data_IF_390492977298
#
_entry.id   IF_390492977298
#
_cell.length_a   1.000
_cell.length_b   1.000
_cell.length_c   1.000
_cell.angle_alpha   90.00
_cell.angle_beta   90.00
_cell.angle_gamma   90.00
#
_symmetry.space_group_name_H-M   'P 1'
#
loop_
_entity.id
_entity.type
_entity.pdbx_description
1 polymer ?
#
# COMPACT_ATOMS: atom_id res chain seq x y z
N UNK A 1 -88.69 18.86 1.88
CA UNK A 1 -87.05 19.35 1.59
C UNK A 1 -86.35 18.91 2.16
N UNK A 2 -85.04 18.28 1.89
CA UNK A 2 -84.35 17.26 2.70
C UNK A 2 -82.63 18.62 2.35
N UNK A 3 -82.06 18.74 4.25
CA UNK A 3 -81.04 19.39 4.01
C UNK A 3 -80.51 18.26 4.15
N UNK A 4 -78.81 18.26 3.45
CA UNK A 4 -77.82 17.33 3.97
C UNK A 4 -76.69 18.14 4.62
N UNK A 5 -76.19 17.56 5.38
CA UNK A 5 -74.70 17.89 6.34
C UNK A 5 -73.82 17.58 5.45
N UNK A 6 -72.72 18.02 4.91
CA UNK A 6 -71.10 17.75 4.63
C UNK A 6 -71.04 17.95 5.56
N UNK A 7 -70.31 16.32 6.45
CA UNK A 7 -69.19 16.54 7.23
C UNK A 7 -67.80 16.77 6.84
N UNK A 8 -66.81 17.99 7.51
CA UNK A 8 -65.52 17.85 6.91
C UNK A 8 -64.65 16.82 7.91
N UNK A 9 -64.00 16.30 7.17
CA UNK A 9 -62.61 14.99 7.67
C UNK A 9 -61.24 16.55 7.85
N UNK A 10 -61.18 16.43 8.88
CA UNK A 10 -59.91 17.65 9.17
C UNK A 10 -58.68 16.51 8.95
N UNK A 11 -57.54 16.38 7.99
CA UNK A 11 -56.34 15.66 7.70
C UNK A 11 -55.38 16.52 8.71
N UNK A 12 -55.13 16.10 9.85
CA UNK A 12 -53.78 16.28 10.48
C UNK A 12 -52.59 15.77 9.77
N UNK A 13 -51.80 16.67 9.32
CA UNK A 13 -50.49 16.24 8.91
C UNK A 13 -49.38 16.38 9.95
N UNK A 14 -48.86 14.79 10.48
CA UNK A 14 -47.70 14.62 10.78
C UNK A 14 -46.54 15.05 10.01
N UNK A 15 -45.90 16.28 11.11
CA UNK A 15 -44.65 16.76 10.66
C UNK A 15 -43.77 15.76 11.15
N UNK A 16 -43.20 14.81 10.15
CA UNK A 16 -42.26 14.11 10.58
C UNK A 16 -40.80 15.22 10.21
N UNK A 17 -40.62 15.29 11.59
CA UNK A 17 -39.10 16.41 11.81
C UNK A 17 -37.59 15.40 11.40
N UNK A 18 -37.51 15.16 9.82
CA UNK A 18 -35.98 14.76 9.51
C UNK A 18 -34.93 15.07 10.43
N UNK A 19 -34.33 14.55 11.16
CA UNK A 19 -32.34 15.34 11.26
C UNK A 19 -31.66 14.91 10.37
N UNK A 20 -31.94 16.51 9.13
CA UNK A 20 -30.66 16.27 8.50
C UNK A 20 -29.09 16.20 9.00
N UNK A 21 -28.69 15.05 8.76
CA UNK A 21 -27.19 14.94 9.25
C UNK A 21 -26.44 16.44 8.64
N UNK A 22 -25.81 16.30 9.69
CA UNK A 22 -24.37 18.21 8.94
C UNK A 22 -24.17 16.92 7.53
N UNK A 23 -23.86 18.16 6.43
CA UNK A 23 -23.08 17.70 5.54
C UNK A 23 -21.67 17.39 5.63
N UNK A 24 -21.12 16.21 5.18
CA UNK A 24 -20.23 15.66 5.47
C UNK A 24 -20.03 14.42 6.84
N UNK A 25 -20.79 14.14 7.47
CA UNK A 25 -21.07 13.01 8.43
C UNK A 25 -21.53 11.52 7.58
N UNK A 26 -20.37 10.62 7.53
CA UNK A 26 -20.70 9.81 6.40
C UNK A 26 -21.07 8.70 7.31
N UNK A 27 -22.27 7.31 6.69
CA UNK A 27 -22.18 6.36 7.62
C UNK A 27 -21.43 5.16 8.04
N UNK A 28 -22.00 5.18 9.37
CA UNK A 28 -20.44 4.00 9.76
C UNK A 28 -20.41 2.66 9.17
N UNK A 29 -19.16 2.33 8.21
CA UNK A 29 -18.92 1.19 7.24
C UNK A 29 -18.71 1.60 5.75
N UNK A 30 -18.93 2.63 5.25
CA UNK A 30 -18.54 3.33 4.23
C UNK A 30 -16.91 3.32 3.98
N UNK A 31 -16.40 2.08 3.52
CA UNK A 31 -14.40 2.27 3.25
C UNK A 31 -14.54 3.55 2.39
N UNK A 32 -13.65 4.40 2.20
CA UNK A 32 -13.21 4.63 1.59
C UNK A 32 -12.47 4.83 0.56
N UNK A 33 -12.54 4.76 -0.73
CA UNK A 33 -12.16 4.29 -1.82
C UNK A 33 -10.43 4.86 -1.69
N UNK A 34 -9.28 3.56 -1.62
CA UNK A 34 -7.85 4.15 -1.72
C UNK A 34 -8.12 4.59 -3.17
N UNK A 35 -6.54 5.51 -3.20
CA UNK A 35 -5.96 5.70 -4.36
C UNK A 35 -6.19 4.95 -5.62
N UNK A 36 -7.13 5.25 -6.81
CA UNK A 36 -6.96 4.63 -7.58
C UNK A 36 -5.27 4.12 -8.53
N UNK A 37 -5.30 2.89 -8.46
CA UNK A 37 -3.42 2.60 -8.89
C UNK A 37 -3.65 3.30 -10.21
N UNK A 38 -4.35 3.44 -11.36
CA UNK A 38 -3.54 4.07 -12.13
C UNK A 38 -3.33 5.59 -12.48
N UNK A 39 -3.24 6.34 -11.17
CA UNK A 39 -2.99 7.50 -11.39
C UNK A 39 -1.76 7.73 -10.55
N UNK A 40 -0.60 6.44 -10.15
CA UNK A 40 0.41 7.33 -9.04
C UNK A 40 1.30 7.93 -10.08
N UNK A 41 1.39 9.35 -9.75
CA UNK A 41 2.09 10.50 -10.19
C UNK A 41 3.76 10.14 -10.89
N UNK A 42 4.72 10.31 -12.31
CA UNK A 42 5.74 10.30 -12.10
C UNK A 42 6.31 11.70 -11.70
N UNK A 43 5.75 12.56 -11.40
CA UNK A 43 6.83 13.89 -10.94
C UNK A 43 6.82 13.20 -9.28
N UNK A 44 8.16 13.53 -8.90
CA UNK A 44 8.86 13.09 -7.60
C UNK A 44 7.74 13.83 -6.28
N UNK A 45 7.83 15.01 -6.68
CA UNK A 45 6.66 16.06 -5.78
C UNK A 45 5.76 15.58 -5.38
N UNK A 46 4.96 15.27 -6.58
CA UNK A 46 3.32 15.20 -6.41
C UNK A 46 3.53 13.72 -6.31
N UNK A 47 4.15 12.71 -6.42
CA UNK A 47 4.06 11.54 -5.53
C UNK A 47 4.15 11.23 -4.13
N UNK A 48 5.57 12.28 -3.63
CA UNK A 48 5.67 12.61 -2.13
C UNK A 48 4.19 12.94 -1.61
N UNK A 49 3.67 13.86 -1.94
CA UNK A 49 2.36 14.37 -1.60
C UNK A 49 1.38 13.88 -1.19
N UNK A 50 0.96 12.73 -2.42
CA UNK A 50 0.45 11.77 -2.78
C UNK A 50 0.35 10.39 -1.40
N UNK A 51 1.68 10.03 -1.47
CA UNK A 51 1.92 8.99 -0.58
C UNK A 51 1.84 9.61 0.95
N UNK A 52 2.34 10.25 1.44
CA UNK A 52 1.87 11.28 2.27
C UNK A 52 0.72 11.00 3.17
N UNK A 53 -0.05 11.64 2.39
CA UNK A 53 -1.76 11.51 2.07
C UNK A 53 -2.47 9.92 2.52
N UNK A 54 -1.83 9.16 1.36
CA UNK A 54 -2.24 8.05 1.54
C UNK A 54 -1.94 7.11 2.95
N UNK A 55 -0.16 7.61 3.45
CA UNK A 55 0.11 7.04 4.60
C UNK A 55 -1.13 7.52 6.10
N UNK A 56 -1.22 9.12 5.61
CA UNK A 56 -2.23 9.34 7.16
C UNK A 56 -3.24 9.13 6.89
N UNK A 57 -4.07 8.41 5.82
CA UNK A 57 -5.34 7.33 5.76
C UNK A 57 -5.22 6.50 6.28
N UNK A 58 -3.96 5.66 6.60
CA UNK A 58 -4.33 4.28 7.50
C UNK A 58 -4.55 4.61 8.44
N UNK A 59 -4.65 5.56 8.83
CA UNK A 59 -4.92 5.74 10.75
C UNK A 59 -4.92 7.14 11.33
N UNK A 60 -5.83 7.48 12.11
CA UNK A 60 -6.30 8.80 13.21
C UNK A 60 -5.07 8.63 14.04
N UNK A 61 -4.14 7.67 14.04
CA UNK A 61 -2.83 7.63 15.07
C UNK A 61 -1.46 8.38 14.38
N UNK A 62 -1.34 7.96 13.20
CA UNK A 62 -0.33 8.20 12.31
C UNK A 62 0.31 9.27 12.46
N UNK A 63 1.50 9.77 12.62
CA UNK A 63 2.29 11.25 12.95
C UNK A 63 2.67 11.47 11.63
N UNK A 64 2.32 12.81 11.54
CA UNK A 64 2.02 13.36 10.10
C UNK A 64 3.65 13.82 9.75
N UNK A 65 4.71 13.79 10.90
CA UNK A 65 6.26 13.92 10.41
C UNK A 65 6.94 12.81 9.79
N UNK A 66 6.48 11.20 10.60
CA UNK A 66 6.55 10.02 9.85
C UNK A 66 6.00 9.73 8.85
N UNK A 67 4.65 10.12 8.55
CA UNK A 67 3.99 10.18 7.02
C UNK A 67 5.09 11.12 6.04
N UNK A 68 5.10 11.73 6.53
CA UNK A 68 6.22 12.77 5.18
C UNK A 68 7.22 12.33 5.27
N UNK A 69 7.91 11.76 6.40
CA UNK A 69 9.50 10.94 6.04
C UNK A 69 9.54 10.18 5.28
N UNK A 70 8.77 8.94 6.21
CA UNK A 70 8.01 7.64 4.85
C UNK A 70 7.42 8.15 3.23
N UNK A 71 7.00 9.10 2.85
CA UNK A 71 7.09 9.23 1.80
C UNK A 71 7.73 9.55 1.07
N UNK A 72 8.24 10.95 1.65
CA UNK A 72 10.04 11.20 1.17
C UNK A 72 11.07 10.16 0.65
N UNK A 73 11.39 9.44 1.71
CA UNK A 73 12.44 8.28 1.70
C UNK A 73 11.86 7.62 0.53
N UNK A 74 10.49 7.02 0.32
CA UNK A 74 10.37 5.96 -0.18
C UNK A 74 10.82 6.66 -1.85
N UNK A 75 10.15 7.61 -2.22
CA UNK A 75 10.04 8.51 -3.34
C UNK A 75 11.78 8.96 -4.00
N UNK A 76 12.51 9.50 -3.10
CA UNK A 76 14.17 9.75 -3.48
C UNK A 76 14.72 8.73 -3.38
N UNK A 77 15.58 7.86 -2.07
CA UNK A 77 16.04 7.12 -2.23
C UNK A 77 16.42 6.28 -2.73
N UNK A 78 15.28 5.35 -3.70
CA UNK A 78 15.27 4.50 -4.63
C UNK A 78 15.80 5.13 -6.19
N UNK A 79 15.53 6.77 -6.36
CA UNK A 79 16.19 7.42 -7.13
C UNK A 79 17.18 7.15 -7.30
N UNK A 80 18.15 7.58 -6.12
CA UNK A 80 19.64 7.68 -5.60
C UNK A 80 20.31 6.34 -5.98
N UNK A 81 19.39 5.52 -5.62
CA UNK A 81 20.18 4.02 -5.54
C UNK A 81 20.11 3.94 -6.71
N UNK A 82 19.19 4.00 -8.08
CA UNK A 82 18.94 3.42 -9.31
C UNK A 82 19.98 4.52 -10.00
N UNK A 83 20.43 5.54 -9.84
CA UNK A 83 21.58 5.71 -10.50
C UNK A 83 23.07 5.45 -9.64
N UNK A 84 23.37 4.69 -8.23
CA UNK A 84 24.59 4.14 -8.14
C UNK A 84 24.86 3.18 -8.66
N UNK A 85 23.36 2.36 -8.91
CA UNK A 85 23.97 0.34 -9.46
C UNK A 85 23.35 1.00 -10.92
N UNK A 86 23.20 2.27 -11.99
CA UNK A 86 23.48 2.08 -13.22
C UNK A 86 22.14 1.40 -13.46
N UNK A 87 21.00 1.41 -12.89
CA UNK A 87 19.67 0.92 -13.03
C UNK A 87 19.13 1.00 -14.31
N UNK A 88 18.45 -0.07 -15.40
CA UNK A 88 18.07 0.34 -16.37
C UNK A 88 16.93 -0.53 -16.88
N UNK A 89 16.01 0.39 -17.68
CA UNK A 89 14.63 -0.24 -17.69
C UNK A 89 14.54 -1.16 -19.15
N UNK A 90 13.73 -2.59 -19.10
CA UNK A 90 12.81 -2.62 -17.87
C UNK A 90 13.18 -3.21 -16.99
N UNK A 91 12.76 -3.26 -15.33
CA UNK A 91 13.46 -4.19 -14.70
C UNK A 91 14.01 -5.55 -14.47
N UNK A 92 13.14 -6.42 -15.33
CA UNK A 92 13.37 -7.80 -16.33
C UNK A 92 14.90 -7.65 -16.38
N UNK A 93 15.33 -6.49 -17.48
CA UNK A 93 16.64 -6.71 -18.09
C UNK A 93 17.81 -6.29 -17.10
N UNK A 94 17.82 -5.53 -15.82
CA UNK A 94 18.30 -5.05 -15.44
C UNK A 94 18.44 -6.43 -14.09
N UNK A 95 17.28 -7.17 -13.61
CA UNK A 95 17.45 -8.59 -13.33
C UNK A 95 18.77 -9.17 -13.70
N UNK A 96 18.61 -9.35 -15.16
CA UNK A 96 19.57 -10.74 -16.03
C UNK A 96 20.81 -9.93 -16.33
N UNK A 97 20.87 -8.20 -16.03
CA UNK A 97 22.14 -8.28 -15.69
C UNK A 97 22.68 -8.24 -14.46
N UNK A 98 21.78 -7.83 -13.31
CA UNK A 98 22.71 -8.77 -12.26
C UNK A 98 23.07 -9.69 -12.23
N UNK A 99 22.04 -10.77 -12.46
CA UNK A 99 22.29 -12.17 -12.51
C UNK A 99 23.33 -12.83 -13.10
N UNK A 100 23.79 -12.32 -13.84
CA UNK A 100 24.96 -12.13 -15.09
C UNK A 100 26.30 -11.84 -14.60
N UNK A 101 26.32 -11.13 -13.60
CA UNK A 101 27.53 -10.47 -12.99
C UNK A 101 27.62 -9.02 -13.75
N UNK A 102 26.96 -8.56 -14.45
CA UNK A 102 26.95 -7.08 -15.36
C UNK A 102 26.86 -5.69 -14.45
N UNK A 103 25.72 -6.06 -13.35
CA UNK A 103 25.27 -4.95 -12.65
C UNK A 103 25.71 -5.68 -10.93
N UNK A 104 26.22 -4.57 -9.95
CA UNK A 104 26.19 -4.71 -8.88
C UNK A 104 24.98 -5.63 -8.24
N UNK A 105 24.04 -4.58 -8.13
CA UNK A 105 23.03 -4.77 -7.42
C UNK A 105 21.46 -3.98 -8.17
N UNK A 106 20.39 -4.25 -7.85
CA UNK A 106 19.11 -3.91 -7.73
C UNK A 106 18.02 -4.51 -8.50
N UNK A 107 18.11 -6.37 -7.71
CA UNK A 107 16.92 -7.29 -7.56
C UNK A 107 16.02 -6.73 -6.70
N UNK A 108 14.57 -6.86 -6.74
CA UNK A 108 14.04 -6.82 -6.22
C UNK A 108 13.91 -6.56 -4.68
N UNK A 109 14.30 -8.02 -4.19
CA UNK A 109 15.15 -7.87 -3.23
C UNK A 109 15.94 -6.98 -2.47
N UNK A 110 17.13 -6.10 -3.07
CA UNK A 110 18.08 -5.53 -2.80
C UNK A 110 17.04 -3.68 -2.92
N UNK A 111 16.00 -3.89 -3.18
CA UNK A 111 16.05 -2.38 -3.35
C UNK A 111 14.38 -2.79 -1.74
N UNK A 112 13.93 -3.75 -1.36
CA UNK A 112 13.26 -3.80 -0.77
C UNK A 112 13.96 -3.72 0.48
N UNK A 113 15.06 -4.45 0.38
CA UNK A 113 16.40 -4.81 1.65
C UNK A 113 16.75 -3.00 2.43
N UNK A 114 17.25 -2.15 1.17
CA UNK A 114 17.63 -0.93 1.28
C UNK A 114 16.36 -0.15 1.91
N UNK A 115 15.17 -0.07 1.42
CA UNK A 115 14.08 0.77 1.47
C UNK A 115 14.10 0.55 3.04
N UNK A 116 13.60 -0.83 3.18
CA UNK A 116 13.39 -1.39 4.77
C UNK A 116 14.51 -0.79 6.03
N UNK A 117 15.33 -0.92 5.47
CA UNK A 117 17.00 -0.16 6.14
C UNK A 117 16.94 1.36 6.79
N UNK A 118 16.26 1.98 5.32
CA UNK A 118 16.71 3.02 5.41
C UNK A 118 15.32 3.87 6.13
N UNK A 119 14.03 3.06 6.25
CA UNK A 119 12.81 3.25 6.66
C UNK A 119 13.37 3.44 8.33
N UNK A 120 14.06 2.09 8.40
CA UNK A 120 13.92 2.12 10.13
C UNK A 120 14.66 2.83 10.74
N UNK A 121 16.01 3.99 9.85
CA UNK A 121 16.51 4.75 10.76
C UNK A 121 15.82 5.50 11.01
N UNK A 122 14.53 5.44 10.43
CA UNK A 122 13.76 6.88 11.14
C UNK A 122 13.44 6.51 12.85
N UNK A 123 12.70 5.84 12.92
CA UNK A 123 12.52 5.19 14.10
C UNK A 123 11.07 5.19 14.81
N UNK A 124 10.46 5.00 13.32
CA UNK A 124 8.53 4.83 13.26
C UNK A 124 8.28 4.55 14.85
N UNK A 125 7.41 5.11 15.07
CA UNK A 125 6.70 4.91 16.48
C UNK A 125 4.93 4.96 16.01
N UNK A 126 4.66 5.29 15.41
CA UNK A 126 3.06 5.13 14.99
C UNK A 126 2.92 4.60 13.69
N UNK A 127 3.68 3.65 13.31
CA UNK A 127 3.57 3.06 11.86
C UNK A 127 4.66 2.14 12.03
N UNK A 128 4.53 0.84 11.31
CA UNK A 128 4.95 -0.33 11.35
C UNK A 128 5.42 -0.68 10.09
N UNK A 129 6.85 -1.40 10.03
CA UNK A 129 7.22 -2.05 8.32
C UNK A 129 7.23 -3.39 8.64
N UNK A 130 6.40 -4.01 7.14
CA UNK A 130 6.55 -5.40 7.24
C UNK A 130 7.49 -5.63 6.05
N UNK A 131 7.88 -7.02 5.53
CA UNK A 131 9.13 -7.41 4.51
C UNK A 131 8.09 -8.56 3.93
N UNK A 132 7.20 -8.53 2.75
CA UNK A 132 6.54 -9.08 1.90
C UNK A 132 7.09 -10.09 0.85
N UNK A 133 6.39 -10.83 0.21
CA UNK A 133 7.12 -11.29 -1.31
C UNK A 133 5.99 -12.37 -1.74
N UNK A 134 5.95 -11.82 -2.59
CA UNK A 134 4.51 -12.42 -3.96
C UNK A 134 5.50 -13.49 -4.91
N UNK A 135 4.36 -14.46 -5.31
CA UNK A 135 4.90 -15.31 -6.20
C UNK A 135 5.76 -16.34 -5.55
N UNK A 136 5.90 -16.34 -4.19
CA UNK A 136 6.62 -17.43 -3.64
C UNK A 136 6.89 -19.02 -3.95
N UNK A 137 5.83 -19.41 -5.16
CA UNK A 137 6.20 -20.58 -5.01
C UNK A 137 7.17 -21.02 -6.69
N UNK A 138 7.42 -19.76 -7.35
CA UNK A 138 7.98 -19.50 -8.58
C UNK A 138 9.31 -18.86 -8.55
N UNK A 139 10.24 -19.15 -7.96
CA UNK A 139 11.85 -18.20 -7.55
C UNK A 139 12.04 -17.81 -8.84
N UNK A 140 11.98 -17.38 -9.96
CA UNK A 140 12.27 -16.80 -11.56
C UNK A 140 11.38 -15.34 -11.69
N UNK A 141 9.82 -15.90 -10.70
CA UNK A 141 9.32 -14.45 -10.84
C UNK A 141 8.43 -14.10 -9.29
N UNK A 142 9.54 -14.70 -7.90
CA UNK A 142 9.38 -13.99 -6.92
C UNK A 142 9.83 -12.54 -6.74
N UNK A 143 8.83 -11.50 -6.01
CA UNK A 143 9.01 -10.30 -6.16
C UNK A 143 8.69 -10.09 -4.59
N UNK A 144 9.71 -9.41 -3.69
CA UNK A 144 9.66 -8.60 -2.71
C UNK A 144 9.80 -7.40 -2.68
N UNK A 145 8.98 -7.14 -1.77
CA UNK A 145 8.76 -5.19 -1.21
C UNK A 145 8.48 -4.92 -0.03
N UNK A 146 8.16 -3.74 0.58
CA UNK A 146 8.00 -3.16 2.02
C UNK A 146 7.13 -2.76 2.03
N UNK A 147 6.01 -2.92 3.08
CA UNK A 147 4.80 -2.74 2.88
C UNK A 147 5.06 -1.88 4.59
N UNK A 148 3.96 -0.30 4.47
CA UNK A 148 3.94 0.07 5.65
C UNK A 148 2.41 0.31 6.50
N UNK A 149 2.16 0.14 7.11
CA UNK A 149 0.58 0.00 8.49
C UNK A 149 0.92 0.81 9.22
N UNK A 150 0.07 0.92 9.81
CA UNK A 150 -0.41 1.53 11.38
C UNK A 150 0.01 0.74 12.08
N UNK A 151 0.58 1.15 13.46
CA UNK A 151 1.49 0.78 14.64
C UNK A 151 0.52 -0.47 15.00
N UNK A 152 1.36 -1.83 14.67
CA UNK A 152 0.58 -2.86 15.42
C UNK A 152 -0.69 -3.70 13.98
N UNK A 153 -0.64 -2.70 13.26
CA UNK A 153 -2.02 -3.45 12.31
C UNK A 153 -1.07 -4.47 10.95
N UNK A 154 -2.23 -5.77 11.25
CA UNK A 154 -1.57 -6.35 9.79
C UNK A 154 -0.71 -5.94 9.03
N UNK A 155 -0.60 -6.54 8.06
CA UNK A 155 0.35 -6.23 7.00
C UNK A 155 -0.44 -5.99 5.59
N UNK A 156 -1.87 -6.71 5.73
CA UNK A 156 -2.95 -6.49 4.60
C UNK A 156 -3.57 -5.18 5.05
N UNK A 157 -3.45 -4.36 5.83
CA UNK A 157 -3.91 -3.44 6.09
C UNK A 157 -3.31 -1.97 5.53
N UNK A 158 -2.07 -2.09 4.94
CA UNK A 158 -1.34 -1.78 4.91
C UNK A 158 -0.96 -0.88 3.25
N UNK A 159 0.00 -0.22 3.13
CA UNK A 159 0.23 0.08 1.59
C UNK A 159 1.87 -0.85 1.62
N UNK A 160 1.58 -0.80 0.03
CA UNK A 160 2.86 -1.41 -0.69
C UNK A 160 3.63 -0.60 -1.00
N UNK A 161 5.31 -0.75 -1.37
CA UNK A 161 6.21 0.58 -1.38
C UNK A 161 7.25 -0.39 -2.06
N UNK A 162 7.40 -0.42 -3.52
CA UNK A 162 7.90 -0.98 -4.58
C UNK A 162 8.79 -0.40 -5.64
N UNK A 163 9.64 0.06 -5.46
CA UNK A 163 10.55 1.35 -5.98
C UNK A 163 11.28 -0.02 -7.06
N UNK A 164 10.73 -1.01 -7.19
CA UNK A 164 11.44 -2.22 -8.58
C UNK A 164 10.52 -1.98 -9.40
N UNK A 165 8.97 -2.16 -9.79
CA UNK A 165 8.20 -2.43 -10.31
C UNK A 165 7.88 -1.65 -11.97
N UNK A 166 8.23 0.05 -11.36
CA UNK A 166 8.26 0.77 -12.82
C UNK A 166 9.64 0.95 -13.19
N UNK A 167 10.62 0.01 -12.59
CA UNK A 167 11.90 0.38 -12.79
C UNK A 167 12.68 1.62 -12.43
N UNK A 168 13.74 1.44 -12.26
CA UNK A 168 14.97 2.42 -12.26
C UNK A 168 14.60 3.03 -10.91
N UNK A 169 13.69 2.98 -9.84
CA UNK A 169 13.57 3.09 -8.54
C UNK A 169 12.70 4.09 -8.45
N UNK A 170 11.74 3.98 -9.64
CA UNK A 170 10.42 4.68 -9.72
C UNK A 170 9.60 3.99 -8.30
N UNK A 171 8.92 4.45 -7.79
CA UNK A 171 8.28 3.75 -7.05
C UNK A 171 6.69 3.42 -7.37
N UNK A 172 6.40 2.30 -7.14
CA UNK A 172 4.61 2.52 -7.15
C UNK A 172 4.42 2.41 -5.45
N UNK A 173 3.09 2.46 -5.56
CA UNK A 173 2.56 2.08 -3.96
C UNK A 173 0.93 2.19 -4.05
N UNK A 174 0.64 1.68 -3.34
CA UNK A 174 -1.07 1.35 -3.45
C UNK A 174 -1.49 -0.25 -2.02
N UNK A 175 -2.90 0.17 -1.54
CA UNK A 175 -3.12 -0.79 -0.80
C UNK A 175 -2.88 -2.54 -0.68
N UNK A 176 -2.72 -3.34 0.23
CA UNK A 176 -2.17 -4.57 -0.02
C UNK A 176 -3.10 -5.07 -0.73
N UNK A 177 -4.25 -4.81 0.39
CA UNK A 177 -5.73 -5.78 0.02
C UNK A 177 -6.17 -5.92 -1.78
N UNK A 178 -5.79 -4.57 -2.51
CA UNK A 178 -6.21 -4.21 -4.04
C UNK A 178 -5.15 -4.30 -4.79
N UNK A 179 -3.84 -4.55 -4.84
CA UNK A 179 -3.20 -4.84 -5.56
C UNK A 179 -3.02 -5.44 -6.73
N UNK A 180 -3.27 -4.67 -8.11
CA UNK A 180 -3.87 -5.48 -9.00
C UNK A 180 -2.93 -6.81 -9.88
N UNK A 181 -1.69 -6.72 -9.10
CA UNK A 181 -0.72 -7.17 -10.09
C UNK A 181 -0.13 -8.57 -8.76
N UNK A 182 -0.36 -7.92 -7.86
CA UNK A 182 0.45 -9.31 -6.71
C UNK A 182 -0.65 -9.33 -5.22
N UNK A 183 -0.01 -11.23 -5.30
CA UNK A 183 -0.74 -11.46 -3.64
C UNK A 183 0.47 -11.48 -2.77
N UNK A 184 0.25 -10.57 -1.84
CA UNK A 184 1.77 -10.64 -0.83
C UNK A 184 1.36 -11.18 0.41
N UNK A 185 2.48 -12.16 0.55
CA UNK A 185 2.59 -12.88 1.75
C UNK A 185 3.49 -12.44 2.48
N UNK A 186 3.27 -12.66 4.06
CA UNK A 186 4.67 -12.43 4.80
C UNK A 186 6.15 -13.19 4.49
N UNK A 187 6.78 -12.73 4.63
CA UNK A 187 8.15 -12.76 3.90
C UNK A 187 8.85 -14.13 4.96
N UNK A 188 8.54 -13.98 6.40
CA UNK A 188 8.46 -14.91 7.86
C UNK A 188 8.19 -16.29 7.20
N UNK A 189 6.82 -16.15 7.08
CA UNK A 189 5.78 -17.00 5.95
C UNK A 189 6.83 -18.09 4.96
N UNK A 190 7.08 -17.25 4.25
CA UNK A 190 7.35 -17.85 2.68
C UNK A 190 8.58 -18.55 2.93
N UNK A 191 9.38 -18.08 4.01
CA UNK A 191 10.57 -18.75 4.21
C UNK A 191 10.10 -20.29 5.43
N UNK A 192 9.51 -19.90 6.39
CA UNK A 192 8.89 -20.97 7.06
C UNK A 192 8.26 -22.41 6.03
N UNK A 193 7.56 -21.68 4.76
CA UNK A 193 7.10 -22.84 3.98
C UNK A 193 8.28 -23.48 3.01
N UNK A 194 9.17 -22.19 2.74
CA UNK A 194 10.47 -23.10 2.38
C UNK A 194 10.97 -23.87 2.81
N UNK A 195 11.21 -23.69 4.20
CA UNK A 195 12.39 -24.63 5.33
C UNK A 195 11.70 -25.95 5.32
N UNK A 196 10.28 -26.17 5.18
CA UNK A 196 9.26 -27.12 5.86
C UNK A 196 9.00 -27.99 4.55
N UNK A 197 9.31 -27.15 3.33
CA UNK A 197 9.68 -28.16 1.54
C UNK A 197 11.05 -28.73 1.78
N UNK A 198 11.88 -27.68 2.19
CA UNK A 198 13.32 -28.84 2.06
C UNK A 198 13.00 -29.63 2.73
N UNK A 199 12.97 -29.92 4.12
CA UNK A 199 13.09 -30.89 5.38
C UNK A 199 12.47 -32.06 4.86
N UNK A 200 11.26 -31.82 4.24
CA UNK A 200 10.65 -33.01 3.81
C UNK A 200 11.06 -33.41 2.55
N UNK A 201 12.12 -32.88 1.54
CA UNK A 201 13.01 -33.44 0.28
C UNK A 201 14.25 -34.31 1.03
N UNK A 202 14.73 -33.89 1.97
CA UNK A 202 15.88 -34.44 2.73
C UNK A 202 15.33 -35.66 3.36
N UNK A 203 13.83 -36.22 3.83
CA UNK A 203 13.55 -36.96 4.73
C UNK A 203 13.14 -38.46 3.21
N UNK A 204 12.79 -37.90 2.25
CA UNK A 204 12.52 -39.11 0.96
C UNK A 204 14.14 -39.39 0.60
#
# INVERSE_FOLDING_TARGET
MRMTRRAALGMGGLALAGCAAPPGARAPGEERPGPAFAEVPEAPAEKIALLERAVLDLGPDVDPVEAAAVARISVREPLVWADRWDAVDPPLIHNIQVNTGRKPRGLCKDWADDLEARLKREGLRSLSLHRAIANADNLRIEHSTVIVSTRGAPMDRGLVLDPWRLGRGRLWFGPVASDPKYRWVPRAEVFAMKRARRARREER
#
